data_IF_652246898400
#
_entry.id   IF_652246898400
#
_cell.length_a   1.000
_cell.length_b   1.000
_cell.length_c   1.000
_cell.angle_alpha   90.00
_cell.angle_beta   90.00
_cell.angle_gamma   90.00
#
_symmetry.space_group_name_H-M   'P 1'
#
loop_
_entity.id
_entity.type
_entity.pdbx_description
1 polymer ?
#
# COMPACT_ATOMS: atom_id res chain seq x y z
N UNK A 1 21.58 -21.19 9.91
CA UNK A 1 20.41 -20.67 9.51
C UNK A 1 21.26 -19.87 8.80
N UNK A 2 21.10 -19.73 6.96
CA UNK A 2 21.95 -19.05 6.53
C UNK A 2 20.81 -17.64 6.44
N UNK A 3 21.45 -16.51 6.65
CA UNK A 3 21.42 -14.79 6.23
C UNK A 3 21.04 -15.22 4.69
N UNK A 4 19.83 -15.01 4.06
CA UNK A 4 19.63 -14.55 2.58
C UNK A 4 20.16 -13.04 2.50
N UNK A 5 21.26 -12.92 1.68
CA UNK A 5 21.74 -11.64 1.73
C UNK A 5 20.57 -10.75 0.94
N UNK A 6 20.04 -9.63 1.89
CA UNK A 6 18.87 -8.58 1.22
C UNK A 6 19.36 -8.96 -0.17
N UNK A 7 18.25 -8.28 -1.36
CA UNK A 7 18.84 -8.14 -2.49
C UNK A 7 19.34 -6.70 -2.30
N UNK A 8 19.70 -6.04 -3.00
CA UNK A 8 19.96 -4.84 -3.19
C UNK A 8 18.95 -4.33 -3.77
N UNK A 9 18.06 -3.50 -2.84
CA UNK A 9 17.13 -2.98 -3.33
C UNK A 9 17.61 -1.40 -4.08
N UNK A 10 17.15 -1.60 -5.18
CA UNK A 10 17.65 -0.11 -6.01
C UNK A 10 16.80 1.37 -5.43
N UNK A 11 17.49 2.13 -4.86
CA UNK A 11 17.11 3.22 -4.29
C UNK A 11 15.50 3.82 -4.41
N UNK A 12 15.54 3.81 -5.61
CA UNK A 12 13.44 4.49 -7.13
C UNK A 12 13.03 3.07 -6.26
N UNK A 13 11.85 3.41 -6.12
CA UNK A 13 10.67 2.56 -5.74
C UNK A 13 10.00 2.04 -7.19
N UNK A 14 10.08 2.83 -7.86
CA UNK A 14 9.55 2.73 -9.49
C UNK A 14 10.03 1.11 -10.29
N UNK A 15 11.89 1.59 -10.16
CA UNK A 15 12.64 0.54 -10.71
C UNK A 15 12.20 -0.95 -10.91
N UNK A 16 12.24 -1.03 -9.45
CA UNK A 16 12.23 -2.40 -9.02
C UNK A 16 10.49 -3.35 -8.58
N UNK A 17 9.81 -2.21 -8.44
CA UNK A 17 8.57 -2.61 -8.13
C UNK A 17 7.82 -3.35 -9.36
N UNK A 18 7.72 -2.65 -10.80
CA UNK A 18 7.61 -3.59 -11.99
C UNK A 18 8.34 -4.70 -12.55
N UNK A 19 9.35 -5.14 -11.36
CA UNK A 19 10.18 -6.60 -11.70
C UNK A 19 9.39 -7.04 -10.78
N UNK A 20 9.00 -8.79 -11.38
CA UNK A 20 8.15 -9.92 -10.61
C UNK A 20 9.08 -10.25 -9.81
N UNK A 21 10.77 -10.85 -10.20
CA UNK A 21 11.34 -11.37 -9.10
C UNK A 21 11.73 -10.27 -8.16
N UNK A 22 12.22 -9.17 -8.09
CA UNK A 22 12.63 -8.55 -6.85
C UNK A 22 11.41 -8.21 -5.96
N UNK A 23 10.13 -7.93 -6.83
CA UNK A 23 9.17 -7.30 -5.98
C UNK A 23 9.29 -8.41 -4.72
N UNK A 24 9.46 -9.96 -5.43
CA UNK A 24 8.68 -11.18 -4.72
C UNK A 24 9.80 -10.93 -3.76
N UNK A 25 11.03 -11.23 -4.29
CA UNK A 25 11.99 -10.87 -2.75
C UNK A 25 11.76 -10.10 -1.93
N UNK A 26 11.46 -9.02 -1.99
CA UNK A 26 10.96 -7.85 -1.08
C UNK A 26 9.73 -8.15 -0.22
N UNK A 27 8.44 -8.76 -0.74
CA UNK A 27 7.58 -9.44 -0.21
C UNK A 27 8.12 -10.41 0.72
N UNK A 28 8.82 -11.31 0.62
CA UNK A 28 9.68 -12.31 1.37
C UNK A 28 10.57 -11.87 2.24
N UNK A 29 11.48 -10.87 2.12
CA UNK A 29 12.17 -10.54 3.35
C UNK A 29 11.44 -9.84 4.43
N UNK A 30 10.19 -9.49 4.44
CA UNK A 30 8.80 -9.11 4.80
C UNK A 30 8.51 -10.00 6.34
N UNK A 31 8.55 -11.48 5.69
CA UNK A 31 8.51 -12.25 6.71
C UNK A 31 8.90 -12.68 8.26
N UNK A 32 8.50 -12.03 9.48
CA UNK A 32 9.03 -12.50 10.49
C UNK A 32 9.46 -13.28 10.99
N UNK A 33 11.08 -13.07 11.38
CA UNK A 33 11.81 -13.98 12.38
C UNK A 33 11.55 -15.59 12.88
N UNK A 34 12.15 -16.55 12.70
CA UNK A 34 11.02 -17.50 13.59
C UNK A 34 9.80 -17.76 13.49
N UNK A 35 8.74 -17.03 12.77
CA UNK A 35 7.51 -17.43 12.21
C UNK A 35 7.42 -18.84 11.87
N UNK A 36 6.08 -19.06 12.05
CA UNK A 36 5.32 -20.20 11.56
C UNK A 36 4.87 -19.91 10.29
N UNK A 37 4.72 -21.30 9.55
CA UNK A 37 4.16 -21.35 8.03
C UNK A 37 2.53 -20.11 7.97
N UNK A 38 1.65 -20.35 9.26
CA UNK A 38 0.80 -19.41 8.98
C UNK A 38 0.85 -17.90 8.56
N UNK A 39 1.57 -17.71 9.73
CA UNK A 39 2.28 -15.81 9.97
C UNK A 39 3.54 -15.83 8.42
N UNK A 40 3.77 -16.71 8.08
CA UNK A 40 4.63 -16.42 6.81
C UNK A 40 3.84 -16.09 5.44
N UNK A 41 2.69 -17.42 5.50
CA UNK A 41 1.66 -17.20 3.97
C UNK A 41 1.05 -15.89 4.21
N UNK A 42 0.72 -15.26 5.86
CA UNK A 42 -0.30 -13.80 6.10
C UNK A 42 0.57 -12.41 5.31
N UNK A 43 1.72 -12.48 5.85
CA UNK A 43 3.03 -11.70 5.51
C UNK A 43 3.01 -11.38 4.03
N UNK A 44 2.97 -12.86 3.13
CA UNK A 44 3.42 -12.50 1.59
C UNK A 44 2.13 -12.53 1.35
N UNK A 45 1.14 -13.00 1.74
CA UNK A 45 -0.40 -12.27 1.10
C UNK A 45 -0.46 -10.34 0.98
N UNK A 46 -0.61 -10.21 2.42
CA UNK A 46 -0.53 -8.62 2.75
C UNK A 46 0.62 -7.73 1.74
N UNK A 47 1.69 -8.32 2.02
CA UNK A 47 3.24 -7.81 1.06
C UNK A 47 2.91 -7.59 -0.47
N UNK A 48 2.22 -8.86 -1.01
CA UNK A 48 2.17 -9.04 -2.42
C UNK A 48 0.46 -7.98 -2.36
N UNK A 49 -0.31 -7.99 -1.81
CA UNK A 49 -1.24 -7.16 -2.34
C UNK A 49 -0.82 -5.14 -2.05
N UNK A 50 0.44 -5.17 -1.11
CA UNK A 50 0.60 -4.05 -0.94
C UNK A 50 1.62 -3.59 -2.00
N UNK A 51 2.04 -4.59 -2.61
CA UNK A 51 3.10 -3.99 -4.19
C UNK A 51 2.06 -3.76 -4.86
N UNK A 52 0.76 -4.64 -5.18
CA UNK A 52 0.57 -4.14 -6.09
C UNK A 52 -0.72 -2.96 -6.36
N UNK A 53 -0.80 -2.33 -4.92
CA UNK A 53 -1.29 -1.18 -4.53
C UNK A 53 -0.27 -0.02 -5.27
N UNK A 54 1.09 -0.29 -4.41
CA UNK A 54 2.02 0.68 -5.16
C UNK A 54 2.20 0.91 -6.52
N UNK A 55 2.32 0.02 -7.10
CA UNK A 55 1.55 -0.36 -8.64
C UNK A 55 0.57 0.74 -9.22
N UNK A 56 -0.26 0.55 -8.70
CA UNK A 56 -1.22 1.36 -9.18
C UNK A 56 -0.87 3.02 -9.54
N UNK A 57 -0.53 3.06 -7.64
CA UNK A 57 -0.16 4.37 -7.30
C UNK A 57 1.18 5.33 -8.04
N UNK A 58 1.68 4.49 -8.39
CA UNK A 58 2.94 4.69 -9.32
C UNK A 58 2.71 4.92 -11.01
N UNK A 59 1.60 4.17 -11.59
CA UNK A 59 0.57 4.22 -12.64
C UNK A 59 -0.34 5.26 -12.85
N UNK A 60 -0.67 5.47 -11.71
CA UNK A 60 -0.99 7.24 -11.40
C UNK A 60 -0.75 8.58 -11.59
N UNK A 61 0.54 8.05 -10.89
CA UNK A 61 1.37 9.45 -11.06
C UNK A 61 1.86 9.52 -12.10
N UNK A 62 2.52 8.82 -13.28
CA UNK A 62 3.05 8.91 -14.29
C UNK A 62 2.31 9.00 -15.69
N UNK A 63 1.00 8.83 -15.63
CA UNK A 63 -0.38 8.84 -16.31
C UNK A 63 -0.45 9.99 -17.21
N UNK A 64 -0.91 9.57 -18.50
CA UNK A 64 -2.29 10.93 -18.68
C UNK A 64 -3.47 11.19 -18.17
N UNK A 65 -4.20 12.27 -17.92
CA UNK A 65 -5.26 12.10 -16.80
C UNK A 65 -6.09 11.46 -16.79
N UNK A 66 -6.69 10.96 -18.17
CA UNK A 66 -8.27 10.11 -18.03
C UNK A 66 -7.49 8.89 -17.21
N UNK A 67 -6.03 8.10 -17.63
CA UNK A 67 -5.74 7.08 -17.24
C UNK A 67 -5.46 6.72 -15.82
N UNK A 68 -5.18 8.16 -15.50
CA UNK A 68 -4.23 8.56 -13.84
C UNK A 68 -5.82 8.63 -13.42
N UNK A 69 -6.82 9.06 -13.51
CA UNK A 69 -8.60 9.11 -12.40
C UNK A 69 -8.28 7.26 -12.69
N UNK A 70 -8.28 6.58 -13.83
CA UNK A 70 -8.71 5.06 -13.78
C UNK A 70 -8.08 4.49 -12.71
N UNK A 71 -6.88 4.85 -13.15
CA UNK A 71 -5.89 4.14 -12.04
C UNK A 71 -6.35 4.45 -10.45
N UNK A 72 -6.33 5.60 -10.25
CA UNK A 72 -6.29 5.92 -8.78
C UNK A 72 -7.96 5.12 -8.62
N UNK A 73 -9.26 4.87 -9.07
CA UNK A 73 -10.39 4.23 -8.91
C UNK A 73 -10.05 2.92 -8.68
N UNK A 74 -9.01 2.64 -9.43
CA UNK A 74 -8.71 0.97 -9.18
C UNK A 74 -8.32 0.88 -8.08
N UNK A 75 -6.91 1.66 -7.41
CA UNK A 75 -6.09 1.73 -6.40
C UNK A 75 -7.48 1.79 -5.07
N UNK A 76 -8.55 2.97 -5.33
CA UNK A 76 -9.11 3.12 -4.26
C UNK A 76 -9.31 1.54 -3.79
N UNK A 77 -10.67 0.62 -5.00
CA UNK A 77 -11.24 -0.78 -4.97
C UNK A 77 -10.32 -1.28 -4.27
N UNK A 78 -8.82 -1.70 -4.66
CA UNK A 78 -7.80 -2.50 -4.54
C UNK A 78 -7.41 -2.20 -2.84
N UNK A 79 -7.62 -0.93 -2.67
CA UNK A 79 -7.21 -0.81 -0.97
C UNK A 79 -8.62 -0.97 -0.03
N UNK A 80 -9.75 -0.56 -0.63
CA UNK A 80 -11.03 -1.48 0.01
C UNK A 80 -11.26 -2.54 0.23
N UNK A 81 -10.74 -3.74 -1.34
CA UNK A 81 -10.70 -5.21 -0.91
C UNK A 81 -9.22 -5.60 -0.02
N UNK A 82 -8.12 -5.20 0.26
CA UNK A 82 -7.16 -5.35 1.63
C UNK A 82 -8.00 -5.35 2.76
N UNK A 83 -8.62 -4.04 2.77
CA UNK A 83 -8.84 -3.47 4.46
C UNK A 83 -10.22 -4.67 4.39
N UNK A 84 -10.80 -4.90 3.82
CA UNK A 84 -12.15 -6.32 3.85
C UNK A 84 -11.53 -7.22 4.90
N UNK A 85 -10.54 -7.77 3.91
CA UNK A 85 -9.48 -8.99 4.80
C UNK A 85 -8.67 -8.87 5.65
N UNK A 86 -8.55 -7.46 6.09
CA UNK A 86 -6.80 -7.59 7.02
C UNK A 86 -7.48 -7.99 8.33
N UNK A 87 -9.02 -7.92 8.53
CA UNK A 87 -9.18 -8.02 10.06
C UNK A 87 -9.23 -9.93 10.35
N UNK A 88 -10.25 -10.26 9.11
CA UNK A 88 -9.49 -12.06 9.63
C UNK A 88 -7.88 -12.60 9.58
N UNK A 89 -7.29 -11.58 8.48
CA UNK A 89 -5.90 -11.98 8.43
C UNK A 89 -5.32 -11.91 10.00
N UNK A 90 -5.31 -10.95 10.26
CA UNK A 90 -5.33 -10.69 11.95
C UNK A 90 -5.52 -11.68 12.96
N UNK A 91 -6.27 -12.16 12.90
CA UNK A 91 -7.18 -12.99 13.74
C UNK A 91 -6.32 -14.75 13.28
N UNK A 92 -5.94 -14.52 11.96
CA UNK A 92 -5.36 -16.06 11.65
C UNK A 92 -3.61 -15.88 12.80
N UNK A 93 -3.46 -14.72 13.25
CA UNK A 93 -1.83 -14.22 13.19
C UNK A 93 -2.07 -13.90 15.01
N UNK A 94 -3.26 -13.76 15.50
CA UNK A 94 -2.93 -13.68 17.03
C UNK A 94 -2.98 -11.91 16.93
N UNK A 95 -2.68 -11.42 16.27
CA UNK A 95 -2.68 -9.99 16.55
C UNK A 95 -3.79 -9.28 16.62
N UNK A 96 -4.18 -8.19 17.33
CA UNK A 96 -5.37 -7.30 17.67
C UNK A 96 -5.69 -6.47 16.70
N UNK A 97 -6.82 -6.56 15.91
CA UNK A 97 -7.51 -5.94 15.22
C UNK A 97 -7.88 -4.63 15.96
N UNK A 98 -7.61 -3.49 15.93
CA UNK A 98 -8.30 -1.72 16.69
C UNK A 98 -8.68 -1.37 15.54
N UNK A 99 -10.43 -1.00 15.74
CA UNK A 99 -11.03 -0.11 15.12
C UNK A 99 -10.00 1.28 14.24
N UNK A 100 -9.90 1.29 13.01
CA UNK A 100 -9.11 2.48 12.52
C UNK A 100 -9.84 3.91 13.08
N UNK A 101 -8.92 4.87 13.66
CA UNK A 101 -9.39 6.25 14.15
C UNK A 101 -10.17 6.82 12.91
N UNK A 102 -11.22 7.05 13.01
CA UNK A 102 -12.53 8.35 11.79
C UNK A 102 -11.56 9.90 12.47
N UNK A 103 -10.08 10.06 11.65
CA UNK A 103 -9.14 11.27 11.73
C UNK A 103 -9.58 11.80 10.98
N UNK A 104 -10.49 13.29 11.30
CA UNK A 104 -10.64 14.19 10.26
C UNK A 104 -9.58 14.30 9.24
N UNK A 105 -9.71 14.60 7.86
CA UNK A 105 -8.30 15.62 7.43
C UNK A 105 -7.73 16.79 8.33
N UNK A 106 -6.72 17.50 8.24
CA UNK A 106 -6.86 18.90 8.44
C UNK A 106 -7.24 19.73 7.61
N UNK A 107 -7.52 20.95 7.63
CA UNK A 107 -7.83 22.03 6.97
C UNK A 107 -6.86 22.45 5.98
N UNK A 108 -5.52 22.33 6.58
CA UNK A 108 -4.32 22.63 5.49
C UNK A 108 -3.68 21.45 4.99
N UNK A 109 -4.25 20.70 5.33
CA UNK A 109 -3.63 19.23 4.05
C UNK A 109 -2.79 19.45 2.92
N UNK A 110 -2.11 18.42 2.12
CA UNK A 110 -1.27 18.81 0.91
C UNK A 110 -2.62 18.75 -0.05
N UNK A 111 -2.46 18.62 -0.99
CA UNK A 111 -3.18 18.50 -2.43
C UNK A 111 -3.74 16.83 -2.68
N UNK A 112 -4.71 16.36 -2.54
CA UNK A 112 -5.02 14.87 -2.59
C UNK A 112 -3.79 14.23 -3.41
N UNK A 113 -3.49 14.42 -4.77
CA UNK A 113 -2.53 13.86 -5.14
C UNK A 113 -0.93 14.05 -5.02
N UNK A 114 -0.61 15.14 -3.76
CA UNK A 114 0.26 14.91 -2.72
C UNK A 114 0.31 14.06 -1.82
N UNK A 115 -0.76 13.83 -0.95
CA UNK A 115 -1.29 13.06 -0.05
C UNK A 115 -0.94 11.74 -0.69
N UNK A 116 -1.37 11.51 -1.66
CA UNK A 116 -1.37 10.23 -2.63
C UNK A 116 0.29 9.23 -2.74
N UNK A 117 1.12 10.13 -3.21
CA UNK A 117 2.42 10.08 -2.89
C UNK A 117 3.10 9.99 -1.29
N UNK A 118 2.85 11.08 -0.40
CA UNK A 118 3.59 10.18 0.92
C UNK A 118 2.84 9.12 1.16
N UNK A 119 1.70 8.88 1.27
CA UNK A 119 1.10 7.83 1.91
C UNK A 119 1.97 6.30 1.39
N UNK A 120 1.78 6.79 -0.79
CA UNK A 120 2.58 5.46 -1.41
C UNK A 120 4.27 5.25 -1.09
N UNK A 121 4.54 6.45 -0.64
CA UNK A 121 6.24 6.64 0.00
C UNK A 121 6.68 6.23 1.47
N UNK A 122 5.44 6.57 1.96
CA UNK A 122 5.76 5.64 3.84
C UNK A 122 5.68 3.98 3.58
N UNK A 123 4.58 4.10 2.60
CA UNK A 123 4.13 2.17 2.78
C UNK A 123 5.67 1.89 1.55
N UNK A 124 5.56 2.25 1.04
CA UNK A 124 7.34 1.70 0.27
C UNK A 124 8.16 1.84 1.22
N UNK A 125 8.56 2.68 2.46
CA UNK A 125 9.50 2.59 3.24
C UNK A 125 8.87 1.31 4.32
N UNK A 126 7.69 1.16 4.44
CA UNK A 126 7.46 -0.17 5.64
C UNK A 126 7.86 -1.49 4.85
N UNK A 127 7.83 -1.33 3.63
CA UNK A 127 8.06 -2.68 2.94
C UNK A 127 8.93 -2.66 2.74
N UNK A 128 10.20 -1.70 2.23
CA UNK A 128 11.90 -1.52 2.48
C UNK A 128 12.54 -1.75 3.87
N UNK A 129 11.88 -1.79 4.82
CA UNK A 129 12.43 -1.44 6.25
C UNK A 129 12.98 -2.53 6.57
N UNK A 130 13.94 -2.90 7.86
CA UNK A 130 14.16 -3.98 8.44
C UNK A 130 13.37 -4.24 9.27
N UNK A 131 12.57 -3.14 10.01
CA UNK A 131 11.66 -3.36 10.97
C UNK A 131 10.44 -4.00 10.84
N UNK A 132 9.97 -4.92 11.73
CA UNK A 132 8.65 -5.43 11.55
C UNK A 132 7.68 -4.47 12.13
N UNK A 133 6.60 -4.60 10.84
CA UNK A 133 5.54 -3.40 11.10
C UNK A 133 4.19 -4.69 11.44
N UNK A 134 3.52 -4.15 11.85
CA UNK A 134 2.31 -4.84 12.21
C UNK A 134 1.40 -4.93 11.31
N UNK A 135 0.60 -5.74 11.13
CA UNK A 135 -0.60 -5.63 10.01
C UNK A 135 -1.95 -4.43 10.51
N UNK A 136 -2.00 -4.45 11.60
CA UNK A 136 -2.68 -3.16 11.36
C UNK A 136 -2.17 -1.91 11.43
N UNK A 137 -0.80 -1.30 11.46
CA UNK A 137 0.09 -0.29 10.84
C UNK A 137 0.28 -0.44 9.63
N UNK A 138 -0.16 -1.74 8.71
CA UNK A 138 -0.01 -1.61 7.12
C UNK A 138 -1.42 -1.34 6.92
N UNK A 139 -2.58 -1.76 7.91
CA UNK A 139 -4.14 -1.43 7.79
C UNK A 139 -4.44 0.49 8.05
N UNK A 140 -3.85 1.16 8.42
CA UNK A 140 -3.86 2.62 8.66
C UNK A 140 -2.97 3.03 7.63
N UNK A 141 -2.27 2.61 6.89
CA UNK A 141 -1.37 3.40 5.62
C UNK A 141 -2.41 2.98 4.62
N UNK A 142 -2.45 1.58 4.28
CA UNK A 142 -3.76 1.50 2.90
C UNK A 142 -5.00 1.87 2.99
N UNK A 143 -5.53 2.54 4.35
CA UNK A 143 -6.91 3.12 4.11
C UNK A 143 -6.45 4.62 4.03
N UNK A 144 -5.12 5.10 4.57
CA UNK A 144 -5.34 6.27 4.01
C UNK A 144 -4.69 6.65 2.65
N UNK A 145 -3.90 5.30 2.05
CA UNK A 145 -3.93 5.49 0.63
C UNK A 145 -5.36 5.03 -0.24
N UNK A 146 -5.79 4.74 0.54
CA UNK A 146 -7.65 4.73 -0.32
C UNK A 146 -8.17 5.68 -0.29
N UNK A 147 -8.00 6.57 0.91
CA UNK A 147 -8.81 7.78 0.79
C UNK A 147 -8.14 8.81 0.19
N UNK A 148 -6.67 8.82 0.01
CA UNK A 148 -6.19 9.97 -0.98
C UNK A 148 -6.18 9.49 -2.42
N UNK A 149 -6.42 8.42 -2.82
CA UNK A 149 -6.78 7.98 -3.71
C UNK A 149 -8.37 8.22 -4.54
N UNK A 150 -9.44 8.35 -3.43
CA UNK A 150 -10.60 8.79 -3.66
C UNK A 150 -10.52 9.98 -3.78
N UNK A 151 -10.45 11.09 -3.22
CA UNK A 151 -9.80 12.37 -3.29
C UNK A 151 -9.22 12.91 -4.40
N UNK A 152 -8.14 12.50 -4.77
CA UNK A 152 -7.39 12.94 -5.87
C UNK A 152 -7.82 12.43 -7.50
N UNK A 153 -8.90 11.71 -6.94
CA UNK A 153 -10.15 11.44 -8.21
C UNK A 153 -10.90 12.14 -8.28
N UNK A 154 -11.86 12.71 -6.99
CA UNK A 154 -13.00 13.87 -7.31
C UNK A 154 -12.36 15.08 -7.40
N UNK A 155 -11.37 15.51 -7.03
CA UNK A 155 -10.74 17.04 -7.43
C UNK A 155 -10.07 17.05 -9.02
N UNK A 156 -9.44 16.10 -9.67
CA UNK A 156 -9.42 16.20 -10.78
C UNK A 156 -10.72 15.77 -11.88
N UNK A 157 -11.96 15.64 -11.40
CA UNK A 157 -12.71 15.77 -11.92
C UNK A 157 -13.73 17.08 -12.50
N UNK A 158 -13.58 16.97 -13.84
CA UNK A 158 -14.35 18.26 -14.52
C UNK A 158 -15.98 18.06 -14.58
N UNK A 159 -16.61 18.39 -13.34
CA UNK A 159 -18.18 18.48 -13.35
C UNK A 159 -18.88 18.87 -14.32
N UNK A 160 -18.25 20.04 -15.12
CA UNK A 160 -19.01 20.77 -15.66
C UNK A 160 -19.69 20.06 -16.82
N UNK A 161 -18.84 19.21 -17.47
CA UNK A 161 -19.41 18.57 -18.30
C UNK A 161 -20.67 17.07 -18.46
N UNK A 162 -21.16 17.30 -17.27
CA UNK A 162 -22.15 17.18 -17.08
C UNK A 162 -23.63 17.46 -17.03
N UNK A 163 -23.53 18.74 -16.90
CA UNK A 163 -24.80 19.91 -16.75
C UNK A 163 -25.35 20.02 -18.26
#
# INVERSE_FOLDING_TARGET
MGTLDRPDVPTSPTDWLFHPEVARLVVLARRPAGADAVRCVVSDAVWGDVVRLLRWAASADRSAPDVAARARWRLAVDCYDLMRRLPTLIDEVDEQWVSLPDDPLPDDAPAPAEQLREVAAELTAALVADAQVSLFEVGLLVNRLGAAAIAASVDGADWSELG
#
